data_IF_553445985042
#
_entry.id   IF_553445985042
#
_cell.length_a   1.000
_cell.length_b   1.000
_cell.length_c   1.000
_cell.angle_alpha   90.00
_cell.angle_beta   90.00
_cell.angle_gamma   90.00
#
_symmetry.space_group_name_H-M   'P 1'
#
loop_
_entity.id
_entity.type
_entity.pdbx_description
1 polymer ?
#
# COMPACT_ATOMS: atom_id res chain seq x y z
N UNK A 1 -24.80 10.96 -9.96
CA UNK A 1 -23.74 11.61 -10.46
C UNK A 1 -22.32 10.53 -11.42
N UNK A 2 -22.25 10.94 -12.60
CA UNK A 2 -21.32 10.15 -13.30
C UNK A 2 -19.77 10.49 -12.28
N UNK A 3 -19.46 9.35 -11.74
CA UNK A 3 -17.60 10.38 -11.20
C UNK A 3 -16.72 9.45 -12.55
N UNK A 4 -16.05 10.68 -12.78
CA UNK A 4 -15.06 9.88 -13.89
C UNK A 4 -13.52 10.48 -13.29
N UNK A 5 -12.86 9.05 -13.33
CA UNK A 5 -11.94 9.19 -12.93
C UNK A 5 -10.62 9.28 -13.84
N UNK A 6 -9.62 10.84 -13.76
CA UNK A 6 -8.60 11.29 -14.27
C UNK A 6 -7.60 10.57 -14.21
N UNK A 7 -6.88 10.47 -14.94
CA UNK A 7 -5.39 8.95 -14.61
C UNK A 7 -4.37 10.12 -13.50
N UNK A 8 -4.21 11.11 -13.43
CA UNK A 8 -3.36 11.61 -12.52
C UNK A 8 -3.52 11.46 -11.30
N UNK A 9 -5.48 11.50 -10.98
CA UNK A 9 -6.01 11.58 -9.84
C UNK A 9 -6.23 10.03 -9.34
N UNK A 10 -5.87 9.19 -10.32
CA UNK A 10 -5.61 7.81 -10.24
C UNK A 10 -4.39 7.12 -9.31
N UNK A 11 -2.89 7.86 -10.07
CA UNK A 11 -1.86 7.51 -9.69
C UNK A 11 -2.01 8.43 -7.93
N UNK A 12 -2.38 9.34 -7.63
CA UNK A 12 -2.02 9.59 -6.65
C UNK A 12 -2.50 9.20 -5.23
N UNK A 13 -3.90 8.52 -5.96
CA UNK A 13 -4.84 7.63 -5.30
C UNK A 13 -4.46 6.55 -5.11
N UNK A 14 -3.51 5.59 -6.28
CA UNK A 14 -2.72 4.40 -6.15
C UNK A 14 -1.77 5.01 -4.64
N UNK A 15 -0.98 5.92 -4.91
CA UNK A 15 0.15 6.30 -4.50
C UNK A 15 0.29 6.69 -2.38
N UNK A 16 -1.69 6.89 -2.62
CA UNK A 16 -2.04 7.47 -1.15
C UNK A 16 -1.85 5.80 -0.32
N UNK A 17 -2.66 5.04 -1.07
CA UNK A 17 -3.21 3.84 -0.67
C UNK A 17 -1.80 3.12 -0.16
N UNK A 18 -0.82 2.84 -1.11
CA UNK A 18 -0.06 2.04 -0.88
C UNK A 18 0.72 2.16 0.18
N UNK A 19 0.38 3.83 0.14
CA UNK A 19 1.86 4.04 1.15
C UNK A 19 1.28 3.98 2.88
N UNK A 20 -0.73 4.15 2.77
CA UNK A 20 -1.45 3.65 4.38
C UNK A 20 -1.21 2.38 4.53
N UNK A 21 -1.08 1.11 3.88
CA UNK A 21 -1.52 0.16 3.51
C UNK A 21 0.31 -0.53 4.20
N UNK A 22 1.37 0.24 3.92
CA UNK A 22 2.94 -0.54 4.22
C UNK A 22 3.07 0.33 4.98
N UNK A 23 2.69 1.72 5.63
CA UNK A 23 2.85 1.75 6.84
C UNK A 23 2.44 1.28 8.25
N UNK A 24 1.31 0.44 7.79
CA UNK A 24 0.53 -0.24 8.66
C UNK A 24 0.79 -1.96 8.66
N UNK A 25 1.89 -2.16 8.00
CA UNK A 25 2.44 -3.57 7.66
C UNK A 25 1.36 -4.48 6.93
N UNK A 26 0.54 -3.96 6.03
CA UNK A 26 -0.68 -4.60 5.43
C UNK A 26 -0.30 -4.87 4.00
N UNK A 27 0.77 -4.91 3.90
CA UNK A 27 1.15 -4.61 1.94
C UNK A 27 0.48 -6.41 1.67
N UNK A 28 1.41 -7.45 1.91
CA UNK A 28 1.16 -8.75 1.51
C UNK A 28 -0.83 -9.03 1.78
N UNK A 29 -1.27 -9.40 2.93
CA UNK A 29 -2.75 -9.02 2.64
C UNK A 29 -3.27 -8.21 1.83
N UNK A 30 -2.92 -7.05 1.58
CA UNK A 30 -3.51 -6.49 0.82
C UNK A 30 -3.31 -6.65 -0.33
N UNK A 31 -2.25 -7.14 -1.07
CA UNK A 31 -2.11 -7.79 -2.10
C UNK A 31 -2.87 -8.56 -3.10
N UNK A 32 -2.39 -9.89 -1.87
CA UNK A 32 -3.67 -11.23 -2.38
C UNK A 32 -4.94 -10.43 -2.27
N UNK A 33 -5.72 -9.88 -1.72
CA UNK A 33 -7.16 -9.28 -1.68
C UNK A 33 -7.28 -8.80 -2.78
N UNK A 34 -6.14 -7.52 -3.08
CA UNK A 34 -6.31 -6.80 -4.69
C UNK A 34 -6.64 -7.73 -5.76
N UNK A 35 -5.54 -8.75 -5.70
CA UNK A 35 -5.34 -9.51 -6.81
C UNK A 35 -6.44 -10.23 -7.17
N UNK A 36 -7.31 -11.01 -5.94
CA UNK A 36 -8.29 -11.61 -6.07
C UNK A 36 -9.43 -11.28 -6.60
N UNK A 37 -9.17 -9.74 -6.30
CA UNK A 37 -10.15 -8.67 -7.26
C UNK A 37 -10.55 -8.91 -8.95
N UNK A 38 -9.23 -8.85 -9.47
CA UNK A 38 -8.64 -8.54 -11.04
C UNK A 38 -10.09 -9.58 -11.60
N UNK A 39 -10.70 -10.96 -11.29
CA UNK A 39 -12.03 -11.42 -11.97
C UNK A 39 -13.16 -10.33 -12.04
N UNK A 40 -13.28 -9.35 -11.01
CA UNK A 40 -14.30 -8.95 -10.35
C UNK A 40 -14.26 -7.38 -11.10
N UNK A 41 -13.49 -6.94 -11.77
CA UNK A 41 -12.87 -5.49 -12.23
C UNK A 41 -13.90 -5.38 -13.61
N UNK A 42 -14.48 -6.75 -13.87
CA UNK A 42 -15.48 -6.58 -15.33
C UNK A 42 -16.94 -6.31 -14.54
N UNK A 43 -17.00 -6.40 -13.43
CA UNK A 43 -18.34 -6.21 -12.63
C UNK A 43 -18.22 -5.22 -11.21
N UNK A 44 -18.22 -4.16 -11.95
CA UNK A 44 -17.94 -2.67 -11.15
C UNK A 44 -18.00 -2.43 -9.75
N UNK A 45 -19.70 -2.69 -9.94
CA UNK A 45 -20.66 -2.92 -8.47
C UNK A 45 -20.43 -3.76 -7.62
N UNK A 46 -19.76 -4.67 -7.60
CA UNK A 46 -19.27 -6.08 -6.78
C UNK A 46 -18.11 -5.73 -5.76
N UNK A 47 -17.27 -5.15 -6.86
CA UNK A 47 -16.12 -4.51 -5.96
C UNK A 47 -16.49 -3.49 -4.42
N UNK A 48 -17.26 -2.79 -4.73
CA UNK A 48 -18.38 -1.83 -3.17
C UNK A 48 -18.49 -2.66 -2.35
N UNK A 49 -19.20 -3.94 -2.61
CA UNK A 49 -19.71 -4.69 -1.66
C UNK A 49 -19.17 -5.90 -1.06
N UNK A 50 -17.86 -6.08 -1.47
CA UNK A 50 -16.64 -6.29 -1.22
C UNK A 50 -15.51 -5.52 -0.01
N UNK A 51 -15.54 -4.70 -0.34
CA UNK A 51 -14.85 -3.49 0.28
C UNK A 51 -15.73 -2.65 1.53
N UNK A 52 -17.20 -2.96 1.38
CA UNK A 52 -18.03 -1.95 2.33
C UNK A 52 -17.25 -2.51 2.94
N UNK A 53 -17.00 -3.18 4.49
CA UNK A 53 -16.97 -3.41 5.50
C UNK A 53 -15.67 -2.68 5.85
N UNK A 54 -15.19 -2.20 4.84
CA UNK A 54 -13.86 -1.22 4.98
C UNK A 54 -13.82 0.02 5.03
N UNK A 55 -14.93 0.57 3.95
CA UNK A 55 -15.09 1.74 3.45
C UNK A 55 -14.77 2.98 3.91
N UNK A 56 -15.33 2.87 5.45
CA UNK A 56 -15.09 4.16 6.90
C UNK A 56 -14.12 4.16 7.07
N UNK A 57 -13.39 3.17 7.19
CA UNK A 57 -11.78 3.14 8.01
C UNK A 57 -11.16 3.88 6.74
N UNK A 58 -11.01 3.50 5.86
CA UNK A 58 -10.07 3.75 5.05
C UNK A 58 -10.50 5.09 4.22
N UNK A 59 -11.79 5.42 3.62
CA UNK A 59 -12.19 6.77 2.91
C UNK A 59 -13.49 6.78 3.07
N UNK A 60 -13.83 8.50 2.86
CA UNK A 60 -15.16 8.82 2.85
C UNK A 60 -15.44 8.40 1.65
N UNK A 61 -16.89 8.74 1.42
CA UNK A 61 -17.82 8.14 0.24
C UNK A 61 -17.70 8.65 -1.41
N UNK A 62 -17.14 9.71 -0.80
CA UNK A 62 -16.44 9.79 -2.49
C UNK A 62 -15.45 9.50 -3.18
N UNK A 63 -14.56 9.23 -1.90
CA UNK A 63 -13.48 8.13 -2.63
C UNK A 63 -13.31 6.41 -2.39
N UNK A 64 -14.68 6.48 -1.82
CA UNK A 64 -14.30 5.13 -1.85
C UNK A 64 -15.32 4.36 -3.32
N UNK A 65 -16.11 5.31 -3.83
CA UNK A 65 -16.64 5.35 -5.51
C UNK A 65 -15.34 5.71 -6.34
N UNK A 66 -14.50 6.19 -6.02
CA UNK A 66 -13.25 6.47 -7.10
C UNK A 66 -12.01 5.38 -6.60
N UNK A 67 -12.42 4.49 -5.76
CA UNK A 67 -11.56 3.60 -5.38
C UNK A 67 -11.99 2.42 -6.11
N UNK A 68 -13.54 2.47 -6.35
CA UNK A 68 -13.70 1.10 -7.24
C UNK A 68 -13.64 1.69 -8.92
N UNK A 69 -13.91 2.52 -8.89
CA UNK A 69 -13.64 2.97 -10.45
C UNK A 69 -12.00 2.82 -10.79
N UNK A 70 -10.97 2.88 -9.94
CA UNK A 70 -9.95 2.57 -10.12
C UNK A 70 -9.82 1.10 -10.33
N UNK A 71 -10.49 0.21 -9.40
CA UNK A 71 -10.51 -1.37 -9.41
C UNK A 71 -11.22 -1.98 -10.71
N UNK A 72 -12.05 -1.32 -11.14
CA UNK A 72 -12.30 -1.45 -12.88
C UNK A 72 -11.13 -1.53 -13.65
N UNK A 73 -10.25 -0.76 -13.44
CA UNK A 73 -9.07 -0.69 -14.67
C UNK A 73 -8.10 -1.87 -14.48
N UNK A 74 -7.46 -2.74 -14.84
CA UNK A 74 -6.75 -3.66 -14.42
C UNK A 74 -4.94 -3.07 -14.54
N UNK A 75 -4.85 -2.36 -15.72
CA UNK A 75 -3.83 -1.65 -15.52
C UNK A 75 -3.44 -0.56 -14.34
N UNK A 76 -4.83 0.04 -13.55
CA UNK A 76 -4.51 0.48 -12.28
C UNK A 76 -4.41 -0.33 -11.38
N UNK A 77 -5.58 -1.83 -10.65
CA UNK A 77 -4.84 -2.36 -9.78
C UNK A 77 -3.35 -2.80 -10.10
N UNK A 78 -3.03 -3.68 -11.39
CA UNK A 78 -1.69 -3.96 -11.27
C UNK A 78 -0.46 -2.78 -11.07
N UNK A 79 -1.11 -1.72 -11.45
CA UNK A 79 -0.05 -0.39 -10.71
C UNK A 79 -0.34 -0.24 -9.23
N UNK A 80 -1.13 -0.33 -8.88
CA UNK A 80 -1.87 -0.16 -6.96
C UNK A 80 -1.20 -1.63 -6.04
N UNK A 81 -0.55 -2.71 -7.26
CA UNK A 81 -0.15 -3.93 -6.27
C UNK A 81 0.94 -3.68 -6.45
N UNK A 82 2.07 -3.45 -7.69
CA UNK A 82 3.18 -2.66 -7.86
C UNK A 82 3.69 -1.73 -6.87
N UNK A 83 2.64 -0.89 -7.04
CA UNK A 83 3.30 0.51 -5.96
C UNK A 83 3.21 -0.18 -4.01
N UNK A 84 2.44 -0.96 -3.90
CA UNK A 84 2.65 -1.86 -2.83
C UNK A 84 3.83 -2.02 -2.72
N UNK A 85 3.94 -3.24 -3.19
CA UNK A 85 5.55 -4.14 -3.28
C UNK A 85 6.47 -3.34 -3.62
N UNK A 86 6.84 -1.96 -4.26
CA UNK A 86 7.79 -1.01 -4.02
C UNK A 86 8.10 -0.91 -3.25
N UNK A 87 7.01 -0.23 -2.28
CA UNK A 87 7.21 0.46 -0.79
C UNK A 87 7.48 -0.41 0.73
N UNK A 88 7.15 -1.93 0.36
CA UNK A 88 7.16 -2.17 1.47
C UNK A 88 8.72 -2.94 1.25
N UNK A 89 9.25 -3.04 0.09
CA UNK A 89 10.19 -3.45 0.19
C UNK A 89 11.46 -2.52 0.41
N UNK A 90 11.03 -1.36 -0.12
CA UNK A 90 11.67 0.10 0.58
C UNK A 90 12.04 0.33 2.04
N UNK A 91 10.46 -0.16 2.23
CA UNK A 91 10.55 0.09 3.81
C UNK A 91 11.22 -1.12 4.62
N UNK A 92 11.70 -2.28 4.38
CA UNK A 92 11.93 -3.70 4.81
C UNK A 92 13.50 -3.19 4.55
N UNK A 93 14.08 -2.53 3.62
CA UNK A 93 15.53 -1.95 3.50
C UNK A 93 15.91 -1.05 4.16
N UNK A 94 15.19 -0.22 4.69
CA UNK A 94 15.76 0.84 5.41
C UNK A 94 15.68 0.41 6.87
N UNK A 95 14.16 -0.20 7.29
CA UNK A 95 14.29 -1.12 8.80
C UNK A 95 15.39 -2.05 8.92
N UNK A 96 15.96 -2.37 8.02
CA UNK A 96 17.57 -3.45 7.85
C UNK A 96 18.64 -2.64 8.06
N UNK A 97 18.71 -1.58 7.28
CA UNK A 97 19.95 -0.92 7.38
C UNK A 97 19.87 0.15 8.64
N UNK A 98 18.84 0.61 9.56
CA UNK A 98 18.52 0.81 10.75
C UNK A 98 19.47 -0.21 11.71
N UNK A 99 18.51 -1.29 11.62
CA UNK A 99 18.78 -1.96 12.74
C UNK A 99 20.29 -2.13 12.36
N UNK A 100 21.12 -2.54 11.29
CA UNK A 100 22.78 -2.53 11.34
C UNK A 100 23.51 -1.51 11.57
N UNK A 101 23.08 -0.62 11.94
CA UNK A 101 23.74 0.73 11.98
C UNK A 101 23.77 0.59 13.03
N UNK A 102 22.28 0.69 14.08
CA UNK A 102 22.26 0.65 15.72
C UNK A 102 23.49 -1.09 16.32
N UNK A 103 23.13 -1.93 15.47
CA UNK A 103 24.19 -2.98 16.36
C UNK A 103 25.62 -2.76 15.86
N UNK A 104 25.63 -1.93 14.62
CA UNK A 104 27.54 -1.46 14.27
C UNK A 104 27.77 -0.47 15.80
N UNK A 105 27.03 0.29 15.98
CA UNK A 105 27.09 1.84 17.33
C UNK A 105 27.04 1.17 18.69
N UNK A 106 26.42 0.05 18.46
CA UNK A 106 26.33 -1.22 19.95
C UNK A 106 28.23 -1.51 20.01
N UNK A 107 28.21 -2.09 19.29
CA UNK A 107 29.74 -2.98 18.98
C UNK A 107 30.68 -1.70 19.12
N UNK A 108 30.91 -0.78 18.59
CA UNK A 108 31.76 0.33 18.58
C UNK A 108 32.37 0.79 20.42
N UNK A 109 30.92 1.04 21.03
CA UNK A 109 30.48 1.83 21.99
C UNK A 109 31.18 0.88 23.12
N UNK A 110 31.03 -0.40 23.19
CA UNK A 110 31.75 -1.73 23.85
C UNK A 110 33.27 -1.89 23.65
N UNK A 111 33.46 -1.89 22.46
CA UNK A 111 35.23 -2.19 21.99
C UNK A 111 36.01 -0.41 22.53
N UNK A 112 35.42 0.44 22.43
CA UNK A 112 35.98 2.03 23.32
C UNK A 112 36.26 1.35 24.58
N UNK A 113 35.17 1.12 25.35
CA UNK A 113 35.00 0.87 26.50
C UNK A 113 36.34 -0.32 27.39
N UNK A 114 36.35 -1.17 26.61
CA UNK A 114 37.33 -2.24 26.78
C UNK A 114 38.83 -1.61 26.85
N UNK A 115 38.62 -0.87 26.11
CA UNK A 115 39.97 0.00 25.66
C UNK A 115 40.53 0.81 26.15
N UNK A 116 39.76 1.71 27.28
CA UNK A 116 40.17 2.47 28.23
C UNK A 116 40.61 1.49 29.13
#
# INVERSE_FOLDING_TARGET
MQVELKSEQANEMIDRIAKYLVQRKMAAPAIITIESLRPLSRIGSQVLYFLAPFAEIIFNAEEYQKFALLLEDQQNIKNLVNRIDELDVEMYKEERKHKRLLKKRRINKIKKIFKK
#
